data_IF_319299699064
#
_entry.id   IF_319299699064
#
_cell.length_a   1.000
_cell.length_b   1.000
_cell.length_c   1.000
_cell.angle_alpha   90.00
_cell.angle_beta   90.00
_cell.angle_gamma   90.00
#
_symmetry.space_group_name_H-M   'P 1'
#
loop_
_entity.id
_entity.type
_entity.pdbx_description
1 polymer ?
#
# COMPACT_ATOMS: atom_id res chain seq x y z
N UNK A 1 12.05 -5.91 2.26
CA UNK A 1 10.61 -6.52 2.05
C UNK A 1 9.71 -6.98 3.13
N UNK A 2 8.41 -7.10 3.25
CA UNK A 2 7.17 -7.09 4.32
C UNK A 2 7.55 -8.63 5.35
N UNK A 3 8.50 -9.32 5.34
CA UNK A 3 9.04 -9.97 6.04
C UNK A 3 8.97 -9.17 7.47
N UNK A 4 10.14 -8.28 6.91
CA UNK A 4 10.32 -7.29 8.58
C UNK A 4 9.18 -7.38 9.24
N UNK A 5 7.86 -6.87 8.91
CA UNK A 5 7.04 -6.98 9.86
C UNK A 5 6.58 -8.16 10.93
N UNK A 6 6.65 -9.17 10.54
CA UNK A 6 6.46 -10.25 11.29
C UNK A 6 8.12 -10.71 12.38
N UNK A 7 8.64 -9.68 12.50
CA UNK A 7 9.98 -10.17 13.29
C UNK A 7 10.09 -8.86 14.32
N UNK A 8 9.31 -7.56 13.75
CA UNK A 8 10.10 -6.63 14.50
C UNK A 8 8.42 -5.68 14.88
N UNK A 9 8.32 -6.17 16.16
CA UNK A 9 6.82 -5.27 17.12
C UNK A 9 6.28 -4.05 17.46
N UNK A 10 7.86 -3.31 17.30
CA UNK A 10 7.82 -2.06 17.38
C UNK A 10 7.76 -1.37 15.82
N UNK A 11 7.67 -1.89 14.73
CA UNK A 11 7.06 -1.10 13.78
C UNK A 11 5.46 -1.08 13.55
N UNK A 12 5.09 0.22 13.53
CA UNK A 12 3.44 0.25 13.78
C UNK A 12 2.67 0.49 12.66
N UNK A 13 3.27 0.56 11.54
CA UNK A 13 3.10 0.47 10.19
C UNK A 13 3.51 0.47 8.52
N UNK A 14 3.40 -0.05 8.02
CA UNK A 14 3.87 -0.36 6.53
C UNK A 14 3.03 0.95 5.85
N UNK A 15 4.53 0.98 4.35
CA UNK A 15 3.92 1.69 3.12
C UNK A 15 4.08 0.30 2.06
N UNK A 16 3.52 -0.32 1.13
CA UNK A 16 3.72 -0.76 0.35
C UNK A 16 3.20 -0.55 -1.34
N UNK A 17 4.23 -0.67 -2.33
CA UNK A 17 4.37 0.22 -3.39
C UNK A 17 4.33 -0.90 -4.48
N UNK A 18 3.46 -0.91 -4.89
CA UNK A 18 3.72 -2.48 -6.11
C UNK A 18 4.32 -3.27 -5.96
N UNK A 19 3.87 -3.69 -4.76
CA UNK A 19 4.21 -5.17 -4.19
C UNK A 19 4.10 -6.50 -5.66
N UNK A 20 5.46 -7.13 -5.57
CA UNK A 20 5.35 -7.92 -6.22
C UNK A 20 4.85 -9.65 -6.04
N UNK A 21 3.13 -9.32 -5.77
CA UNK A 21 2.06 -9.90 -5.43
C UNK A 21 1.66 -11.34 -6.75
N UNK A 22 2.56 -11.17 -7.97
CA UNK A 22 1.98 -12.26 -8.88
C UNK A 22 3.46 -13.26 -8.66
N UNK A 23 4.94 -12.92 -7.89
CA UNK A 23 6.09 -13.78 -8.24
C UNK A 23 5.89 -13.72 -6.41
N UNK A 24 5.89 -13.46 -5.66
CA UNK A 24 6.33 -14.01 -4.36
C UNK A 24 5.02 -13.93 -3.52
N UNK A 25 5.52 -14.71 -2.61
CA UNK A 25 4.72 -15.42 -1.19
C UNK A 25 4.55 -14.36 -0.15
N UNK A 26 3.44 -13.97 -0.39
CA UNK A 26 2.69 -13.12 0.98
C UNK A 26 1.87 -13.92 2.04
N UNK A 27 1.92 -15.24 1.95
CA UNK A 27 1.05 -15.93 2.63
C UNK A 27 1.44 -16.14 4.29
N UNK A 28 3.19 -15.54 4.52
CA UNK A 28 3.71 -15.52 5.61
C UNK A 28 3.22 -14.15 6.74
N UNK A 29 2.38 -13.12 6.10
CA UNK A 29 1.91 -12.02 6.69
C UNK A 29 -0.02 -12.70 7.23
N UNK A 30 -0.03 -13.88 7.80
CA UNK A 30 -1.04 -14.60 8.17
C UNK A 30 -0.71 -15.17 9.94
N UNK A 31 -1.23 -14.04 10.46
CA UNK A 31 -1.91 -12.95 10.59
C UNK A 31 -1.13 -12.00 10.72
N UNK A 32 -0.88 -10.58 9.68
CA UNK A 32 -0.54 -9.66 9.48
C UNK A 32 -0.64 -9.01 11.03
N UNK A 33 1.00 -8.37 11.46
CA UNK A 33 0.79 -7.27 12.59
C UNK A 33 0.41 -6.23 12.79
N UNK A 34 0.26 -5.55 11.60
CA UNK A 34 0.50 -4.07 11.34
C UNK A 34 -0.75 -3.99 10.70
N UNK A 35 -1.46 -2.40 10.42
CA UNK A 35 -2.39 -1.98 9.30
C UNK A 35 -1.38 -1.27 8.52
N UNK A 36 -1.63 -1.07 7.27
CA UNK A 36 -0.22 -0.12 6.55
C UNK A 36 -1.43 0.49 5.03
N UNK A 37 -0.56 0.89 3.98
CA UNK A 37 -1.14 1.02 2.62
C UNK A 37 -0.25 0.44 1.88
N UNK A 38 -1.33 -0.32 0.98
CA UNK A 38 -0.60 -0.51 -0.18
C UNK A 38 -1.37 0.01 -1.58
N UNK A 39 -0.70 0.48 -2.60
CA UNK A 39 0.16 1.56 -3.15
C UNK A 39 -0.42 0.77 -5.03
N UNK A 40 -0.83 0.91 -5.64
CA UNK A 40 -0.66 0.10 -7.11
C UNK A 40 -1.30 1.00 -8.28
N UNK A 41 -0.28 0.86 -9.63
CA UNK A 41 -0.82 1.71 -10.31
C UNK A 41 -1.14 1.09 -11.49
N UNK A 42 -2.53 1.59 -12.04
CA UNK A 42 -3.71 0.94 -12.66
C UNK A 42 -3.16 0.58 -14.47
N UNK A 43 -1.92 0.90 -14.63
CA UNK A 43 -1.67 0.27 -16.01
C UNK A 43 0.05 -0.27 -15.53
N UNK A 44 0.18 -0.98 -14.82
CA UNK A 44 1.16 -1.61 -13.99
C UNK A 44 1.13 -3.03 -15.18
N UNK A 45 2.09 -3.19 -16.16
CA UNK A 45 2.58 -4.27 -16.71
C UNK A 45 3.53 -5.20 -16.83
N UNK A 46 3.79 -5.04 -15.54
CA UNK A 46 5.14 -6.19 -14.69
C UNK A 46 4.47 -6.64 -13.76
N UNK A 47 3.47 -6.16 -12.32
CA UNK A 47 2.07 -6.82 -11.73
C UNK A 47 1.26 -6.71 -12.02
N UNK A 48 0.32 -7.49 -12.58
CA UNK A 48 -0.96 -7.12 -12.47
C UNK A 48 -1.91 -7.10 -11.16
N UNK A 49 -2.50 -5.79 -11.69
CA UNK A 49 -3.77 -5.26 -10.39
C UNK A 49 -4.63 -6.22 -9.67
N UNK A 50 -5.23 -7.18 -10.35
CA UNK A 50 -5.47 -8.49 -9.69
C UNK A 50 -5.31 -9.09 -8.49
N UNK A 51 -3.57 -9.33 -8.97
CA UNK A 51 -2.94 -10.01 -7.84
C UNK A 51 -2.62 -9.54 -6.78
N UNK A 52 -2.71 -7.76 -6.97
CA UNK A 52 -2.49 -7.09 -5.55
C UNK A 52 -3.52 -6.58 -5.02
N UNK A 53 -4.91 -7.15 -5.53
CA UNK A 53 -6.09 -7.19 -5.04
C UNK A 53 -6.57 -7.84 -4.12
N UNK A 54 -6.48 -9.43 -4.99
CA UNK A 54 -6.53 -10.42 -4.08
C UNK A 54 -5.23 -10.96 -3.18
N UNK A 55 -4.07 -10.35 -2.90
CA UNK A 55 -3.07 -10.04 -1.84
C UNK A 55 -3.68 -9.02 -0.98
N UNK A 56 -4.21 -8.07 -1.35
CA UNK A 56 -4.92 -7.05 -0.31
C UNK A 56 -6.35 -7.53 0.73
N UNK A 57 -7.32 -8.50 -0.35
CA UNK A 57 -8.23 -9.10 -0.03
C UNK A 57 -7.82 -9.94 1.19
N UNK A 58 -6.72 -10.63 0.96
CA UNK A 58 -6.49 -11.82 2.04
C UNK A 58 -5.60 -11.26 3.45
N UNK A 59 -5.33 -9.97 3.32
CA UNK A 59 -5.01 -9.37 4.43
C UNK A 59 -6.28 -8.63 5.63
N UNK A 60 -6.98 -8.19 4.50
CA UNK A 60 -8.33 -7.64 4.93
C UNK A 60 -9.62 -8.64 5.70
N UNK A 61 -8.98 -9.67 5.17
CA UNK A 61 -10.08 -10.85 6.27
C UNK A 61 -9.18 -10.64 7.59
N UNK A 62 -8.42 -10.70 8.05
CA UNK A 62 -7.64 -10.95 9.49
C UNK A 62 -8.04 -9.82 10.09
N UNK A 63 -8.42 -10.36 11.48
CA UNK A 63 -8.91 -9.06 12.39
C UNK A 63 -8.48 -8.27 13.04
N UNK A 64 -8.18 -7.09 13.55
CA UNK A 64 -7.17 -5.78 14.08
C UNK A 64 -6.21 -5.20 13.48
N UNK A 65 -6.56 -5.32 12.22
CA UNK A 65 -5.70 -4.40 11.04
C UNK A 65 -6.75 -3.85 10.08
N UNK A 66 -6.54 -2.54 9.99
CA UNK A 66 -6.68 -2.35 8.54
C UNK A 66 -5.65 -1.57 7.20
N UNK A 67 -6.10 -2.22 6.06
CA UNK A 67 -5.40 -2.15 4.82
C UNK A 67 -6.35 -1.33 4.10
N UNK A 68 -5.52 0.04 3.79
CA UNK A 68 -5.37 0.64 3.14
C UNK A 68 -5.09 0.64 1.46
N UNK A 69 -5.75 0.60 0.87
CA UNK A 69 -5.95 0.24 -0.94
C UNK A 69 -6.09 1.17 -1.28
N UNK A 70 -4.76 1.64 -2.86
CA UNK A 70 -5.25 2.42 -3.45
C UNK A 70 -4.48 2.30 -4.69
N UNK A 71 -5.44 2.43 -5.45
CA UNK A 71 -4.78 2.38 -7.21
C UNK A 71 -4.68 3.74 -7.99
N UNK A 72 -3.47 4.51 -8.37
CA UNK A 72 -3.20 5.53 -9.06
C UNK A 72 -3.46 5.16 -10.62
N UNK A 73 -5.01 5.98 -11.17
CA UNK A 73 -5.24 5.70 -12.30
C UNK A 73 -3.95 6.52 -13.39
N UNK A 74 -3.44 5.24 -14.53
CA UNK A 74 -2.87 5.62 -15.70
C UNK A 74 -1.46 5.53 -15.12
N UNK A 75 -0.95 5.10 -13.69
CA UNK A 75 0.28 5.17 -13.40
C UNK A 75 1.34 3.39 -13.87
N UNK A 76 2.11 3.36 -14.87
CA UNK A 76 3.01 1.97 -14.75
C UNK A 76 3.21 1.79 -12.96
N UNK A 77 3.76 0.58 -13.35
CA UNK A 77 4.74 0.17 -12.53
C UNK A 77 6.01 0.92 -12.20
N UNK A 78 6.78 1.78 -12.53
CA UNK A 78 7.30 2.88 -11.87
C UNK A 78 7.10 4.32 -11.81
N UNK A 79 5.55 4.41 -11.86
CA UNK A 79 5.06 5.43 -11.77
C UNK A 79 5.31 6.83 -12.50
N UNK A 80 6.18 6.77 -13.97
CA UNK A 80 6.22 7.67 -14.66
C UNK A 80 5.50 8.68 -14.53
N UNK A 81 5.64 10.14 -14.59
CA UNK A 81 4.77 10.90 -14.63
C UNK A 81 3.49 10.92 -13.75
N UNK A 82 3.36 10.38 -12.74
CA UNK A 82 2.74 10.22 -11.71
C UNK A 82 3.37 9.83 -10.15
N UNK A 83 4.67 10.58 -9.81
CA UNK A 83 5.33 10.27 -9.18
C UNK A 83 4.82 11.36 -7.76
N UNK A 84 4.44 12.75 -8.58
CA UNK A 84 3.46 13.44 -7.36
C UNK A 84 2.39 12.86 -6.78
N UNK A 85 1.37 12.50 -7.75
CA UNK A 85 0.04 11.57 -7.14
C UNK A 85 1.05 10.67 -6.59
N UNK A 86 1.48 9.79 -6.70
CA UNK A 86 2.13 8.66 -5.53
C UNK A 86 2.52 9.42 -4.16
N UNK A 87 3.37 10.34 -4.14
CA UNK A 87 3.89 11.65 -2.75
C UNK A 87 2.50 11.97 -2.09
N UNK A 88 1.56 12.09 -3.05
CA UNK A 88 0.43 12.91 -2.51
C UNK A 88 -0.29 11.74 -1.33
N UNK A 89 -0.79 10.55 -1.87
CA UNK A 89 -1.23 9.49 -1.47
C UNK A 89 -0.24 9.04 -0.45
N UNK A 90 0.93 8.68 -0.30
CA UNK A 90 1.53 8.25 0.62
C UNK A 90 1.50 9.61 2.06
N UNK A 91 1.52 10.89 1.86
CA UNK A 91 1.46 11.89 3.03
C UNK A 91 -0.17 11.62 3.38
N UNK A 92 -0.94 11.28 2.18
CA UNK A 92 -2.63 11.59 2.88
C UNK A 92 -2.31 10.21 4.05
N UNK A 93 -2.19 9.21 3.46
CA UNK A 93 -1.47 8.21 4.70
C UNK A 93 -1.06 8.14 6.05
N UNK A 94 -0.08 8.97 5.57
CA UNK A 94 0.83 9.21 7.19
C UNK A 94 -0.20 9.61 7.78
N UNK A 95 -0.57 11.11 7.08
CA UNK A 95 -1.52 12.16 8.22
C UNK A 95 -2.93 11.49 8.74
N UNK A 96 -3.22 10.51 8.01
CA UNK A 96 -4.29 9.55 8.60
C UNK A 96 -3.78 8.87 9.80
N UNK A 97 -2.50 8.22 10.03
CA UNK A 97 -2.12 7.57 10.63
C UNK A 97 -1.18 8.26 11.77
N UNK A 98 -1.12 9.18 11.92
CA UNK A 98 -0.52 10.54 12.62
C UNK A 98 1.12 10.66 12.71
N UNK A 99 1.63 9.46 11.38
CA UNK A 99 2.74 9.50 11.66
C UNK A 99 3.63 10.61 11.05
N UNK A 100 4.75 11.15 11.51
CA UNK A 100 5.24 11.97 10.67
C UNK A 100 5.28 13.54 11.08
N UNK A 101 5.62 14.46 10.19
CA UNK A 101 5.04 15.69 10.07
C UNK A 101 3.57 15.66 9.31
N UNK A 102 2.43 16.46 10.03
CA UNK A 102 1.53 16.25 8.86
C UNK A 102 1.83 17.17 7.56
N UNK A 103 1.20 16.92 6.04
CA UNK A 103 1.75 17.76 5.23
C UNK A 103 0.33 18.31 4.32
N UNK A 104 0.09 19.45 3.61
CA UNK A 104 -1.13 19.58 2.99
C UNK A 104 -0.84 18.47 1.83
N UNK A 105 -1.73 17.83 1.27
CA UNK A 105 -1.91 17.39 0.25
C UNK A 105 -2.89 17.64 -0.43
N UNK A 106 -2.91 17.43 -1.82
CA UNK A 106 -3.51 17.99 -3.12
C UNK A 106 -4.05 17.40 -3.64
N UNK A 107 -4.64 15.95 -2.98
CA UNK A 107 -5.26 14.62 -3.43
C UNK A 107 -6.95 15.91 -3.49
N UNK A 108 -7.60 15.58 -4.88
CA UNK A 108 -8.86 15.45 -4.80
C UNK A 108 -9.93 15.11 -4.43
N UNK A 109 -10.60 14.87 -3.31
CA UNK A 109 -11.61 14.19 -2.77
C UNK A 109 -12.14 13.33 -3.79
N UNK A 110 -12.42 12.27 -3.77
CA UNK A 110 -13.16 11.46 -5.03
C UNK A 110 -14.75 11.92 -4.21
N UNK A 111 -15.26 12.47 -5.68
CA UNK A 111 -16.72 13.11 -5.20
C UNK A 111 -17.77 11.65 -5.12
#
# INVERSE_FOLDING_TARGET
GMQLLMRRPEIKGFVSVAPPASTEDFSFLAPCPTSGLVLHGSRDDVVPEPSVADFVTKLQQQRGIEIDYRVIPGANHFFHDCTDLLIDHVHDHMNKAGGGVNVQVKLKKAA
#
